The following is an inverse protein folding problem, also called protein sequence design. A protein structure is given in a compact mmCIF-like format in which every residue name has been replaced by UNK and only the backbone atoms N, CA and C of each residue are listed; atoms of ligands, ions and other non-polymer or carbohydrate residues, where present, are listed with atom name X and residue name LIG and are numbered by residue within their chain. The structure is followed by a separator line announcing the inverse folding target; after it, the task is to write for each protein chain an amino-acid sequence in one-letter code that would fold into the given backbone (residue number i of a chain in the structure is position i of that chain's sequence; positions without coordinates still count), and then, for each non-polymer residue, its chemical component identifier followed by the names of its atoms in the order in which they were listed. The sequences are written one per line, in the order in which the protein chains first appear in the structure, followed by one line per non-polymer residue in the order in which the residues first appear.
data_IF_026171566853
#
_entry.id   IF_026171566853
#
_cell.length_a   1.000
_cell.length_b   1.000
_cell.length_c   1.000
_cell.angle_alpha   90.00
_cell.angle_beta   90.00
_cell.angle_gamma   90.00
#
_symmetry.space_group_name_H-M   'P 1'
#
loop_
_entity.id
_entity.type
_entity.pdbx_description
1 polymer ?
2 non-polymer ?
3 non-polymer ?
4 water ?
#
# COMPACT_ATOMS: atom_id res chain seq x y z
N UNK A 1 15.46 -9.60 -11.40
CA UNK A 1 14.41 -8.67 -10.92
C UNK A 1 14.75 -8.20 -9.50
N UNK A 2 14.66 -6.90 -9.25
CA UNK A 2 14.74 -6.39 -7.90
C UNK A 2 13.35 -5.86 -7.54
N UNK A 3 12.81 -6.32 -6.42
CA UNK A 3 11.47 -5.93 -6.01
C UNK A 3 11.56 -4.89 -4.91
N UNK A 4 10.93 -3.73 -5.14
CA UNK A 4 10.81 -2.70 -4.12
C UNK A 4 9.54 -2.89 -3.31
N UNK A 5 9.67 -2.76 -2.00
CA UNK A 5 8.55 -2.95 -1.07
C UNK A 5 8.53 -1.76 -0.14
N UNK A 6 7.35 -1.16 0.04
CA UNK A 6 7.23 -0.01 0.93
C UNK A 6 6.17 -0.23 1.99
N UNK A 7 6.53 0.03 3.24
CA UNK A 7 5.61 0.01 4.35
C UNK A 7 5.85 1.28 5.15
N UNK A 8 4.81 1.79 5.83
CA UNK A 8 4.92 3.07 6.56
C UNK A 8 5.47 2.87 7.97
N UNK A 9 4.90 1.91 8.69
CA UNK A 9 5.16 1.71 10.11
C UNK A 9 6.10 0.55 10.38
N UNK A 10 6.82 0.65 11.50
CA UNK A 10 7.60 -0.47 12.01
C UNK A 10 6.86 -1.79 11.96
N UNK A 11 5.62 -1.81 12.43
CA UNK A 11 4.82 -3.03 12.49
C UNK A 11 4.53 -3.63 11.13
N UNK A 12 4.48 -2.77 10.12
CA UNK A 12 4.17 -3.21 8.76
C UNK A 12 5.38 -3.73 8.01
N UNK A 13 6.59 -3.42 8.46
CA UNK A 13 7.80 -3.86 7.76
C UNK A 13 8.61 -4.90 8.55
N UNK A 14 8.31 -5.07 9.83
CA UNK A 14 9.20 -5.84 10.69
C UNK A 14 9.31 -7.32 10.30
N UNK A 15 8.20 -7.93 9.91
CA UNK A 15 8.19 -9.35 9.55
C UNK A 15 9.00 -9.59 8.26
N UNK A 16 8.84 -8.72 7.27
CA UNK A 16 9.61 -8.84 6.05
C UNK A 16 11.08 -8.55 6.30
N UNK A 17 11.36 -7.53 7.11
CA UNK A 17 12.75 -7.14 7.37
C UNK A 17 13.50 -8.31 8.00
N UNK A 18 12.84 -9.00 8.92
CA UNK A 18 13.47 -10.10 9.66
C UNK A 18 13.80 -11.28 8.76
N UNK A 19 13.07 -11.40 7.64
CA UNK A 19 13.31 -12.48 6.69
C UNK A 19 14.39 -12.13 5.66
N UNK A 20 14.89 -10.91 5.65
CA UNK A 20 15.87 -10.52 4.64
C UNK A 20 17.26 -11.02 5.03
N UNK A 21 17.85 -11.82 4.15
CA UNK A 21 19.21 -12.34 4.39
C UNK A 21 20.25 -11.35 3.88
N UNK A 22 21.42 -11.36 4.53
CA UNK A 22 22.51 -10.47 4.16
C UNK A 22 22.06 -9.01 4.18
N UNK A 23 21.27 -8.68 5.20
CA UNK A 23 20.59 -7.39 5.22
C UNK A 23 21.55 -6.22 5.42
N UNK A 24 21.41 -5.20 4.58
CA UNK A 24 22.10 -3.92 4.77
C UNK A 24 21.05 -2.83 4.97
N UNK A 25 21.44 -1.76 5.65
CA UNK A 25 20.52 -0.64 5.89
C UNK A 25 21.07 0.66 5.33
N UNK A 26 20.25 1.36 4.54
CA UNK A 26 20.53 2.71 4.05
C UNK A 26 19.65 3.65 4.89
N UNK A 27 20.27 4.67 5.49
CA UNK A 27 19.54 5.63 6.32
C UNK A 27 19.75 7.01 5.73
N UNK A 28 18.68 7.57 5.17
CA UNK A 28 18.77 8.77 4.37
C UNK A 28 17.42 9.48 4.43
N UNK A 29 17.44 10.80 4.59
CA UNK A 29 16.19 11.59 4.59
C UNK A 29 15.18 11.19 5.65
N UNK A 30 15.64 10.66 6.78
CA UNK A 30 14.74 10.18 7.83
C UNK A 30 14.02 8.87 7.59
N UNK A 31 14.39 8.15 6.53
CA UNK A 31 13.81 6.83 6.34
C UNK A 31 14.91 5.78 6.31
N UNK A 32 14.49 4.52 6.31
CA UNK A 32 15.42 3.41 6.30
C UNK A 32 15.04 2.54 5.12
N UNK A 33 16.06 2.11 4.37
CA UNK A 33 15.86 1.11 3.32
C UNK A 33 16.72 -0.10 3.64
N UNK A 34 16.11 -1.28 3.63
CA UNK A 34 16.80 -2.55 3.93
C UNK A 34 16.94 -3.33 2.64
N UNK A 35 18.16 -3.74 2.33
CA UNK A 35 18.42 -4.47 1.10
C UNK A 35 18.99 -5.85 1.43
N UNK A 36 18.74 -6.81 0.54
CA UNK A 36 19.22 -8.18 0.75
C UNK A 36 18.32 -9.12 -0.02
N UNK A 37 18.29 -10.38 0.37
CA UNK A 37 17.46 -11.37 -0.32
C UNK A 37 16.33 -11.88 0.56
N UNK A 38 15.14 -11.91 -0.03
CA UNK A 38 13.97 -12.46 0.60
C UNK A 38 13.64 -13.76 -0.13
N UNK A 39 13.86 -14.89 0.55
CA UNK A 39 13.72 -16.21 -0.05
C UNK A 39 14.39 -16.27 -1.40
N UNK A 40 15.61 -15.74 -1.44
CA UNK A 40 16.44 -15.77 -2.63
C UNK A 40 16.29 -14.61 -3.60
N UNK A 41 15.21 -13.84 -3.47
CA UNK A 41 14.97 -12.72 -4.39
C UNK A 41 15.54 -11.39 -3.85
N UNK A 42 16.20 -10.65 -4.71
CA UNK A 42 16.75 -9.34 -4.31
C UNK A 42 15.60 -8.38 -4.06
N UNK A 43 15.61 -7.77 -2.88
CA UNK A 43 14.57 -6.80 -2.50
C UNK A 43 15.19 -5.56 -1.90
N UNK A 44 14.40 -4.48 -1.95
CA UNK A 44 14.73 -3.24 -1.27
C UNK A 44 13.46 -2.82 -0.54
N UNK A 45 13.48 -2.86 0.79
CA UNK A 45 12.31 -2.63 1.62
C UNK A 45 12.45 -1.27 2.33
N UNK A 46 11.52 -0.35 2.05
CA UNK A 46 11.53 0.99 2.61
C UNK A 46 10.58 1.06 3.78
N UNK A 47 11.04 1.64 4.90
CA UNK A 47 10.16 2.04 6.00
C UNK A 47 10.05 3.54 5.88
N UNK A 48 8.88 4.03 5.46
CA UNK A 48 8.78 5.43 5.05
C UNK A 48 8.42 6.40 6.16
N UNK A 49 7.70 5.92 7.15
CA UNK A 49 6.98 6.81 8.06
C UNK A 49 5.61 7.11 7.48
N UNK A 50 4.80 7.77 8.29
CA UNK A 50 3.36 7.87 8.04
C UNK A 50 2.99 9.12 7.22
N UNK A 51 2.09 8.93 6.26
CA UNK A 51 1.45 10.00 5.52
C UNK A 51 2.02 10.25 4.14
N UNK A 52 1.42 11.20 3.43
CA UNK A 52 1.66 11.34 2.00
C UNK A 52 3.07 11.80 1.67
N UNK A 53 3.54 12.82 2.40
CA UNK A 53 4.84 13.41 2.12
C UNK A 53 5.96 12.43 2.54
N UNK A 54 5.82 11.78 3.69
CA UNK A 54 6.79 10.77 4.12
C UNK A 54 6.90 9.69 3.07
N UNK A 55 5.75 9.22 2.60
CA UNK A 55 5.71 8.18 1.58
C UNK A 55 6.36 8.67 0.28
N UNK A 56 6.05 9.90 -0.14
CA UNK A 56 6.58 10.45 -1.39
C UNK A 56 8.10 10.59 -1.32
N UNK A 57 8.58 11.12 -0.21
CA UNK A 57 10.01 11.32 0.00
C UNK A 57 10.69 9.95 -0.06
N UNK A 58 10.18 8.98 0.71
CA UNK A 58 10.77 7.66 0.80
C UNK A 58 10.77 6.95 -0.56
N UNK A 59 9.66 7.03 -1.27
CA UNK A 59 9.53 6.37 -2.58
C UNK A 59 10.51 6.93 -3.58
N UNK A 60 10.68 8.25 -3.55
CA UNK A 60 11.63 8.93 -4.41
C UNK A 60 13.06 8.45 -4.13
N UNK A 61 13.45 8.38 -2.85
CA UNK A 61 14.76 7.84 -2.49
C UNK A 61 14.92 6.39 -2.89
N UNK A 62 13.89 5.60 -2.68
CA UNK A 62 13.95 4.19 -3.04
C UNK A 62 14.19 4.01 -4.53
N UNK A 63 13.44 4.74 -5.35
CA UNK A 63 13.60 4.65 -6.80
C UNK A 63 14.98 5.12 -7.24
N UNK A 64 15.44 6.23 -6.67
CA UNK A 64 16.73 6.81 -7.07
C UNK A 64 17.91 5.95 -6.62
N UNK A 65 17.87 5.46 -5.39
CA UNK A 65 19.02 4.75 -4.83
C UNK A 65 19.06 3.26 -5.14
N UNK A 66 17.90 2.64 -5.31
CA UNK A 66 17.83 1.18 -5.48
C UNK A 66 17.34 0.73 -6.86
N UNK A 67 16.67 1.61 -7.60
CA UNK A 67 16.16 1.28 -8.93
C UNK A 67 15.44 -0.08 -8.98
N UNK A 68 14.47 -0.30 -8.10
CA UNK A 68 13.65 -1.50 -8.16
C UNK A 68 12.88 -1.56 -9.46
N UNK A 69 12.58 -2.76 -9.92
CA UNK A 69 11.82 -2.93 -11.15
C UNK A 69 10.33 -2.67 -10.97
N UNK A 70 9.81 -3.02 -9.80
CA UNK A 70 8.40 -2.80 -9.47
C UNK A 70 8.32 -2.39 -8.02
N UNK A 71 7.19 -1.81 -7.62
CA UNK A 71 6.95 -1.40 -6.24
C UNK A 71 5.70 -2.10 -5.71
N UNK A 72 5.83 -2.71 -4.54
CA UNK A 72 4.71 -3.25 -3.81
C UNK A 72 4.55 -2.46 -2.51
N UNK A 73 3.35 -1.93 -2.29
CA UNK A 73 3.03 -1.20 -1.06
C UNK A 73 2.28 -2.16 -0.14
N UNK A 74 2.88 -2.46 1.01
CA UNK A 74 2.35 -3.37 2.03
C UNK A 74 1.87 -2.59 3.25
N UNK A 75 1.08 -3.26 4.09
CA UNK A 75 0.63 -2.72 5.38
C UNK A 75 -0.84 -2.89 5.67
N UNK A 76 -1.33 -2.03 6.56
CA UNK A 76 -2.71 -2.07 7.02
C UNK A 76 -3.57 -1.11 6.20
N UNK A 77 -4.88 -1.20 6.43
CA UNK A 77 -5.83 -0.28 5.81
C UNK A 77 -7.16 -0.29 6.55
N UNK A 78 -7.88 0.81 6.40
CA UNK A 78 -9.25 0.92 6.88
C UNK A 78 -10.20 0.38 5.82
N UNK A 79 -10.93 -0.67 6.16
CA UNK A 79 -11.87 -1.29 5.20
C UNK A 79 -13.15 -0.48 5.01
N UNK A 80 -13.55 -0.33 3.75
CA UNK A 80 -14.76 0.43 3.40
C UNK A 80 -15.80 -0.46 2.72
N UNK A 81 -15.34 -1.47 2.00
CA UNK A 81 -16.24 -2.38 1.29
C UNK A 81 -16.94 -3.31 2.29
N UNK A 82 -18.24 -3.57 2.06
CA UNK A 82 -19.07 -4.29 3.04
C UNK A 82 -18.63 -5.73 3.38
N UNK A 83 -18.00 -6.44 2.45
CA UNK A 83 -17.59 -7.84 2.71
C UNK A 83 -16.23 -8.01 3.37
N UNK A 84 -15.57 -6.90 3.73
CA UNK A 84 -14.26 -6.97 4.35
C UNK A 84 -14.33 -7.14 5.85
N UNK A 85 -13.51 -8.03 6.36
CA UNK A 85 -13.32 -8.23 7.78
C UNK A 85 -11.87 -8.00 8.11
N UNK A 86 -11.57 -7.76 9.38
CA UNK A 86 -10.20 -7.67 9.82
C UNK A 86 -9.38 -8.85 9.31
N UNK A 87 -8.22 -8.52 8.74
CA UNK A 87 -7.28 -9.49 8.20
C UNK A 87 -7.37 -9.73 6.70
N UNK A 88 -8.52 -9.37 6.12
CA UNK A 88 -8.76 -9.56 4.70
C UNK A 88 -7.90 -8.65 3.86
N UNK A 89 -7.67 -9.08 2.63
CA UNK A 89 -6.73 -8.43 1.75
C UNK A 89 -7.45 -7.45 0.86
N UNK A 90 -6.84 -6.29 0.65
CA UNK A 90 -7.26 -5.37 -0.40
C UNK A 90 -6.14 -5.18 -1.40
N UNK A 91 -6.49 -5.26 -2.69
CA UNK A 91 -5.56 -5.10 -3.78
C UNK A 91 -6.00 -3.89 -4.61
N UNK A 92 -5.12 -2.93 -4.83
CA UNK A 92 -5.47 -1.79 -5.66
C UNK A 92 -5.65 -2.17 -7.13
N UNK A 93 -6.76 -1.81 -7.75
CA UNK A 93 -6.66 -1.57 -9.19
C UNK A 93 -6.32 -0.12 -9.53
N UNK A 94 -6.54 0.77 -8.57
CA UNK A 94 -6.33 2.18 -8.78
C UNK A 94 -6.20 2.85 -7.39
N UNK A 95 -5.53 3.99 -7.36
CA UNK A 95 -5.40 4.84 -6.16
C UNK A 95 -5.80 6.26 -6.47
N UNK A 96 -6.55 6.89 -5.56
CA UNK A 96 -6.96 8.28 -5.68
C UNK A 96 -6.82 8.98 -4.33
N UNK A 97 -6.54 10.26 -4.36
CA UNK A 97 -6.53 11.10 -3.16
C UNK A 97 -7.96 11.42 -2.76
N UNK A 98 -8.35 11.14 -1.52
CA UNK A 98 -9.70 11.54 -1.13
C UNK A 98 -9.76 12.95 -0.62
N UNK A 99 -8.61 13.55 -0.37
CA UNK A 99 -8.50 14.90 0.21
C UNK A 99 -7.98 15.96 -0.74
N UNK A 100 -7.90 15.65 -2.02
CA UNK A 100 -7.47 16.65 -2.98
C UNK A 100 -8.67 17.28 -3.64
N UNK A 101 -8.68 18.60 -3.74
CA UNK A 101 -9.85 19.31 -4.24
C UNK A 101 -9.46 20.60 -4.96
N UNK A 102 -9.41 20.52 -6.28
CA UNK A 102 -9.25 21.69 -7.14
C UNK A 102 -10.45 21.73 -8.10
N UNK A 103 -11.61 21.36 -7.58
CA UNK A 103 -12.83 21.33 -8.40
C UNK A 103 -13.27 22.75 -8.79
N UNK A 104 -12.82 23.77 -8.06
CA UNK A 104 -13.10 25.16 -8.48
C UNK A 104 -12.59 25.50 -9.88
N UNK A 105 -11.58 24.75 -10.36
CA UNK A 105 -11.00 24.95 -11.68
C UNK A 105 -11.38 23.81 -12.63
N UNK A 106 -12.38 23.01 -12.25
CA UNK A 106 -12.95 22.03 -13.16
C UNK A 106 -12.19 20.72 -13.27
N UNK A 107 -11.33 20.44 -12.29
CA UNK A 107 -10.72 19.13 -12.18
C UNK A 107 -11.70 18.21 -11.46
N UNK A 108 -11.56 16.91 -11.69
CA UNK A 108 -12.36 15.92 -11.00
C UNK A 108 -12.04 15.93 -9.50
N UNK A 109 -13.03 15.69 -8.64
CA UNK A 109 -12.77 15.61 -7.21
C UNK A 109 -11.65 14.57 -6.98
N UNK A 110 -10.63 14.94 -6.19
CA UNK A 110 -9.50 14.07 -5.90
C UNK A 110 -8.32 14.19 -6.86
N UNK A 111 -8.53 14.85 -7.99
CA UNK A 111 -7.51 15.04 -9.01
C UNK A 111 -6.68 16.29 -8.74
N UNK A 112 -5.37 16.16 -8.84
CA UNK A 112 -4.52 17.36 -8.83
C UNK A 112 -4.14 17.75 -10.25
N UNK A 113 -4.02 19.05 -10.53
CA UNK A 113 -3.67 19.45 -11.89
C UNK A 113 -2.34 18.86 -12.29
N UNK A 114 -2.26 18.35 -13.52
CA UNK A 114 -1.07 17.71 -14.03
C UNK A 114 -1.01 16.23 -13.77
N UNK A 115 -2.02 15.71 -13.06
CA UNK A 115 -2.11 14.29 -12.74
C UNK A 115 -3.37 13.70 -13.36
N UNK A 116 -3.35 12.39 -13.61
CA UNK A 116 -4.63 11.75 -13.90
C UNK A 116 -5.49 11.80 -12.65
N UNK A 117 -6.79 11.59 -12.83
CA UNK A 117 -7.71 11.66 -11.70
C UNK A 117 -7.43 10.53 -10.71
N UNK A 118 -6.92 9.42 -11.22
CA UNK A 118 -6.48 8.30 -10.41
C UNK A 118 -5.28 7.63 -11.04
N UNK A 119 -4.56 6.84 -10.26
CA UNK A 119 -3.34 6.20 -10.71
C UNK A 119 -3.59 4.70 -10.77
N UNK A 120 -3.45 4.12 -11.95
CA UNK A 120 -3.79 2.71 -12.16
C UNK A 120 -2.64 1.79 -11.82
N UNK A 121 -2.94 0.77 -11.01
CA UNK A 121 -1.96 -0.25 -10.65
C UNK A 121 -1.71 -1.11 -11.88
N UNK A 122 -0.58 -1.79 -11.87
CA UNK A 122 -0.12 -2.58 -13.00
C UNK A 122 -0.94 -3.88 -13.15
N UNK A 123 -1.47 -4.09 -14.35
CA UNK A 123 -2.27 -5.31 -14.60
C UNK A 123 -1.57 -6.61 -14.28
N UNK A 124 -0.30 -6.74 -14.65
CA UNK A 124 0.44 -7.98 -14.37
C UNK A 124 0.64 -8.18 -12.88
N UNK A 125 0.93 -7.10 -12.16
CA UNK A 125 1.10 -7.21 -10.73
C UNK A 125 -0.20 -7.57 -10.03
N UNK A 126 -1.31 -6.98 -10.47
CA UNK A 126 -2.64 -7.33 -9.96
C UNK A 126 -2.90 -8.82 -10.19
N UNK A 127 -2.62 -9.30 -11.40
CA UNK A 127 -2.88 -10.72 -11.72
C UNK A 127 -2.06 -11.67 -10.82
N UNK A 128 -0.79 -11.32 -10.60
CA UNK A 128 0.07 -12.13 -9.72
C UNK A 128 -0.46 -12.10 -8.28
N UNK A 129 -0.85 -10.93 -7.81
CA UNK A 129 -1.44 -10.84 -6.49
C UNK A 129 -2.70 -11.71 -6.34
N UNK A 130 -3.57 -11.69 -7.35
CA UNK A 130 -4.79 -12.50 -7.31
C UNK A 130 -4.47 -13.99 -7.32
N UNK A 131 -3.42 -14.37 -8.03
CA UNK A 131 -3.00 -15.77 -8.01
C UNK A 131 -2.54 -16.19 -6.63
N UNK A 132 -1.79 -15.32 -5.94
CA UNK A 132 -1.35 -15.62 -4.59
C UNK A 132 -2.54 -15.73 -3.63
N UNK A 133 -3.50 -14.82 -3.78
CA UNK A 133 -4.71 -14.83 -2.94
C UNK A 133 -5.42 -16.18 -3.08
N UNK A 134 -5.53 -16.66 -4.31
CA UNK A 134 -6.16 -17.97 -4.57
C UNK A 134 -5.37 -19.12 -3.92
N UNK A 135 -4.06 -19.10 -4.09
CA UNK A 135 -3.20 -20.16 -3.54
C UNK A 135 -3.20 -20.21 -2.03
N UNK A 136 -3.40 -19.05 -1.40
CA UNK A 136 -3.39 -18.91 0.05
C UNK A 136 -4.80 -18.92 0.64
N UNK A 137 -5.82 -19.06 -0.22
CA UNK A 137 -7.20 -19.19 0.22
C UNK A 137 -7.66 -17.99 1.07
N UNK A 138 -7.24 -16.80 0.64
CA UNK A 138 -7.57 -15.58 1.37
C UNK A 138 -8.82 -14.91 0.83
N UNK A 139 -9.49 -14.17 1.69
CA UNK A 139 -10.62 -13.34 1.30
C UNK A 139 -10.07 -11.97 0.92
N UNK A 140 -10.38 -11.52 -0.28
CA UNK A 140 -9.81 -10.28 -0.80
C UNK A 140 -10.80 -9.55 -1.66
N UNK A 141 -10.60 -8.25 -1.77
CA UNK A 141 -11.35 -7.44 -2.69
C UNK A 141 -10.34 -6.61 -3.47
N UNK A 142 -10.58 -6.51 -4.77
CA UNK A 142 -9.79 -5.65 -5.67
C UNK A 142 -10.61 -4.42 -6.02
N UNK A 143 -9.98 -3.25 -6.04
CA UNK A 143 -10.69 -2.04 -6.34
C UNK A 143 -9.93 -0.78 -5.99
N UNK A 144 -10.67 0.31 -5.87
CA UNK A 144 -10.08 1.61 -5.60
C UNK A 144 -9.67 1.75 -4.14
N UNK A 145 -8.42 2.14 -3.92
CA UNK A 145 -7.95 2.53 -2.59
C UNK A 145 -7.75 4.04 -2.56
N UNK A 146 -8.26 4.69 -1.51
CA UNK A 146 -8.11 6.14 -1.40
C UNK A 146 -7.17 6.53 -0.26
N UNK A 147 -6.38 7.59 -0.48
CA UNK A 147 -5.41 8.05 0.50
C UNK A 147 -5.63 9.51 0.87
N UNK A 148 -5.29 9.81 2.11
CA UNK A 148 -5.25 11.15 2.62
C UNK A 148 -4.33 11.24 3.80
N UNK A 149 -4.25 12.39 4.44
CA UNK A 149 -3.40 12.51 5.63
C UNK A 149 -4.20 12.46 6.94
N UNK A 150 -5.30 11.72 6.94
CA UNK A 150 -6.11 11.59 8.14
C UNK A 150 -6.38 10.14 8.45
N UNK A 151 -6.34 9.81 9.73
CA UNK A 151 -6.79 8.53 10.22
C UNK A 151 -8.30 8.60 10.32
N UNK A 152 -8.99 7.77 9.53
CA UNK A 152 -10.44 7.82 9.42
C UNK A 152 -11.09 7.05 10.57
N UNK A 153 -12.01 7.75 11.25
CA UNK A 153 -12.48 7.37 12.58
C UNK A 153 -13.94 7.76 12.71
N UNK A 154 -14.75 7.31 11.75
CA UNK A 154 -16.16 7.66 11.68
C UNK A 154 -16.44 9.15 11.52
N UNK A 155 -17.59 9.56 12.04
CA UNK A 155 -17.98 10.95 12.00
C UNK A 155 -17.92 11.54 10.58
N UNK A 156 -17.62 12.82 10.49
CA UNK A 156 -17.69 13.52 9.21
C UNK A 156 -16.59 13.03 8.24
N UNK A 157 -15.46 12.57 8.78
CA UNK A 157 -14.35 12.13 7.93
C UNK A 157 -14.72 10.91 7.09
N UNK A 158 -15.33 9.91 7.72
CA UNK A 158 -15.80 8.74 6.99
C UNK A 158 -16.93 9.12 6.03
N UNK A 159 -17.83 9.97 6.51
CA UNK A 159 -18.99 10.34 5.73
C UNK A 159 -18.59 10.97 4.42
N UNK A 160 -17.59 11.85 4.46
CA UNK A 160 -17.16 12.52 3.24
C UNK A 160 -16.60 11.54 2.21
N UNK A 161 -15.86 10.55 2.68
CA UNK A 161 -15.29 9.55 1.82
C UNK A 161 -16.38 8.67 1.21
N UNK A 162 -17.33 8.23 2.02
CA UNK A 162 -18.41 7.41 1.46
C UNK A 162 -19.23 8.21 0.44
N UNK A 163 -19.33 9.51 0.66
CA UNK A 163 -20.05 10.38 -0.26
C UNK A 163 -19.31 10.53 -1.60
N UNK A 164 -18.03 10.84 -1.55
CA UNK A 164 -17.28 11.17 -2.74
C UNK A 164 -16.74 9.95 -3.49
N UNK A 165 -16.50 8.84 -2.77
CA UNK A 165 -15.91 7.63 -3.34
C UNK A 165 -16.67 6.39 -2.85
N UNK A 166 -17.94 6.27 -3.24
CA UNK A 166 -18.71 5.11 -2.78
C UNK A 166 -18.14 3.78 -3.25
N UNK A 167 -17.34 3.83 -4.31
CA UNK A 167 -16.67 2.64 -4.85
C UNK A 167 -15.34 2.31 -4.15
N UNK A 168 -14.81 3.20 -3.31
CA UNK A 168 -13.55 2.91 -2.63
C UNK A 168 -13.73 1.70 -1.72
N UNK A 169 -12.77 0.78 -1.80
CA UNK A 169 -12.78 -0.44 -0.98
C UNK A 169 -12.03 -0.28 0.34
N UNK A 170 -11.10 0.66 0.40
CA UNK A 170 -10.31 0.88 1.61
C UNK A 170 -9.72 2.27 1.59
N UNK A 171 -9.32 2.73 2.78
CA UNK A 171 -8.69 4.03 2.95
C UNK A 171 -7.41 3.86 3.72
N UNK A 172 -6.38 4.60 3.33
CA UNK A 172 -5.17 4.65 4.11
C UNK A 172 -4.45 6.00 3.87
N UNK A 173 -3.14 6.09 4.11
CA UNK A 173 -2.47 7.41 4.14
C UNK A 173 -1.18 7.52 3.33
N UNK A 174 -0.88 6.51 2.52
CA UNK A 174 0.35 6.54 1.74
C UNK A 174 0.23 6.05 0.29
N UNK A 175 -0.69 5.12 0.03
CA UNK A 175 -0.72 4.42 -1.24
C UNK A 175 -0.73 5.33 -2.45
N UNK A 176 -1.59 6.35 -2.44
CA UNK A 176 -1.72 7.20 -3.61
C UNK A 176 -0.47 8.04 -3.82
N UNK A 177 0.15 8.45 -2.74
CA UNK A 177 1.43 9.15 -2.84
C UNK A 177 2.50 8.28 -3.52
N UNK A 178 2.57 7.01 -3.13
CA UNK A 178 3.48 6.07 -3.75
C UNK A 178 3.13 5.89 -5.24
N UNK A 179 1.84 5.75 -5.52
CA UNK A 179 1.34 5.59 -6.88
C UNK A 179 1.72 6.78 -7.76
N UNK A 180 1.60 7.97 -7.20
CA UNK A 180 1.91 9.23 -7.88
C UNK A 180 3.40 9.29 -8.23
N UNK A 181 4.25 9.01 -7.26
CA UNK A 181 5.70 8.96 -7.51
C UNK A 181 6.02 7.91 -8.57
N UNK A 182 5.44 6.73 -8.45
CA UNK A 182 5.67 5.65 -9.43
C UNK A 182 5.20 6.07 -10.82
N UNK A 183 4.06 6.74 -10.90
CA UNK A 183 3.57 7.28 -12.16
C UNK A 183 4.58 8.20 -12.82
N UNK A 184 5.11 9.14 -12.03
CA UNK A 184 6.04 10.13 -12.54
C UNK A 184 7.38 9.54 -12.96
N UNK A 185 7.74 8.39 -12.40
CA UNK A 185 8.96 7.67 -12.78
C UNK A 185 8.70 6.46 -13.72
N UNK A 186 7.44 6.27 -14.15
CA UNK A 186 7.02 5.14 -14.97
C UNK A 186 7.45 3.79 -14.42
N UNK A 187 7.18 3.56 -13.12
CA UNK A 187 7.48 2.31 -12.45
C UNK A 187 6.17 1.61 -12.07
N UNK A 188 5.98 0.35 -12.45
CA UNK A 188 4.72 -0.35 -12.11
C UNK A 188 4.55 -0.51 -10.61
N UNK A 189 3.32 -0.36 -10.11
CA UNK A 189 3.07 -0.54 -8.69
C UNK A 189 1.81 -1.36 -8.45
N UNK A 190 1.74 -1.95 -7.26
CA UNK A 190 0.50 -2.50 -6.75
C UNK A 190 0.47 -2.28 -5.25
N UNK A 191 -0.73 -2.07 -4.72
CA UNK A 191 -0.95 -2.03 -3.29
C UNK A 191 -1.56 -3.35 -2.84
N UNK A 192 -0.94 -3.96 -1.83
CA UNK A 192 -1.46 -5.18 -1.24
C UNK A 192 -1.45 -5.00 0.28
N UNK A 193 -2.58 -4.56 0.80
CA UNK A 193 -2.72 -4.27 2.22
C UNK A 193 -3.74 -5.21 2.85
N UNK A 194 -3.84 -5.20 4.17
CA UNK A 194 -4.86 -5.96 4.86
C UNK A 194 -5.59 -5.14 5.89
N UNK A 195 -6.82 -5.53 6.19
CA UNK A 195 -7.74 -4.70 6.94
C UNK A 195 -7.44 -4.78 8.44
N UNK A 196 -7.20 -3.62 9.05
CA UNK A 196 -7.02 -3.50 10.50
C UNK A 196 -8.24 -2.97 11.28
N UNK A 197 -9.19 -2.37 10.57
CA UNK A 197 -10.33 -1.65 11.14
C UNK A 197 -11.27 -1.28 10.01
N UNK A 198 -12.49 -0.84 10.32
CA UNK A 198 -13.43 -0.47 9.27
C UNK A 198 -13.70 1.03 9.24
N UNK A 199 -12.75 1.80 9.76
CA UNK A 199 -12.72 3.27 9.63
C UNK A 199 -13.91 3.99 10.27
N UNK A 200 -14.57 3.34 11.23
CA UNK A 200 -15.71 3.91 11.93
C UNK A 200 -15.27 4.51 13.27
N UNK A 201 -16.25 4.87 14.10
CA UNK A 201 -16.01 5.48 15.41
C UNK A 201 -15.10 4.63 16.30
N UNK A 202 -15.08 3.33 16.09
CA UNK A 202 -14.24 2.39 16.85
C UNK A 202 -12.89 2.13 16.22
N UNK A 203 -12.55 2.81 15.12
CA UNK A 203 -11.41 2.35 14.33
C UNK A 203 -10.06 2.45 15.04
N UNK A 204 -9.91 3.44 15.93
CA UNK A 204 -8.68 3.55 16.71
C UNK A 204 -8.47 2.35 17.65
N UNK A 205 -9.56 1.87 18.23
CA UNK A 205 -9.52 0.70 19.13
C UNK A 205 -9.25 -0.57 18.31
N UNK A 206 -9.96 -0.74 17.20
CA UNK A 206 -9.70 -1.88 16.32
C UNK A 206 -8.28 -1.86 15.77
N UNK A 207 -7.81 -0.69 15.35
CA UNK A 207 -6.43 -0.58 14.86
C UNK A 207 -5.38 -1.02 15.88
N UNK A 208 -5.52 -0.55 17.13
CA UNK A 208 -4.61 -0.97 18.19
C UNK A 208 -4.65 -2.49 18.35
N UNK A 209 -5.85 -3.06 18.33
CA UNK A 209 -6.03 -4.51 18.51
C UNK A 209 -5.53 -5.37 17.33
N UNK A 210 -5.69 -4.87 16.11
CA UNK A 210 -5.53 -5.71 14.93
C UNK A 210 -4.49 -5.24 13.92
N UNK A 211 -3.72 -4.19 14.21
CA UNK A 211 -2.61 -3.84 13.33
C UNK A 211 -1.68 -5.05 13.11
N UNK A 212 -1.34 -5.77 14.17
CA UNK A 212 -0.41 -6.87 14.02
C UNK A 212 -1.01 -7.97 13.13
N UNK A 213 -2.30 -8.24 13.28
CA UNK A 213 -2.98 -9.24 12.45
C UNK A 213 -2.92 -8.82 10.97
N UNK A 214 -3.23 -7.55 10.73
CA UNK A 214 -3.23 -7.03 9.36
C UNK A 214 -1.82 -7.03 8.77
N UNK A 215 -0.84 -6.60 9.53
CA UNK A 215 0.55 -6.64 9.07
C UNK A 215 0.98 -8.05 8.67
N UNK A 216 0.62 -9.05 9.48
CA UNK A 216 1.01 -10.41 9.18
C UNK A 216 0.39 -10.90 7.88
N UNK A 217 -0.90 -10.62 7.69
CA UNK A 217 -1.57 -11.08 6.47
C UNK A 217 -0.99 -10.40 5.23
N UNK A 218 -0.77 -9.09 5.28
CA UNK A 218 -0.17 -8.37 4.16
C UNK A 218 1.25 -8.86 3.88
N UNK A 219 2.02 -9.05 4.96
CA UNK A 219 3.42 -9.47 4.83
C UNK A 219 3.53 -10.86 4.19
N UNK A 220 2.65 -11.78 4.61
CA UNK A 220 2.65 -13.12 4.06
C UNK A 220 2.25 -13.09 2.59
N UNK A 221 1.28 -12.25 2.25
CA UNK A 221 0.94 -12.02 0.84
C UNK A 221 2.09 -11.47 0.04
N UNK A 222 2.80 -10.49 0.59
CA UNK A 222 3.89 -9.89 -0.12
C UNK A 222 5.04 -10.88 -0.33
N UNK A 223 5.29 -11.71 0.66
CA UNK A 223 6.33 -12.75 0.54
C UNK A 223 5.99 -13.69 -0.60
N UNK A 224 4.72 -14.10 -0.65
CA UNK A 224 4.27 -14.99 -1.71
C UNK A 224 4.36 -14.30 -3.07
N UNK A 225 4.00 -13.02 -3.12
CA UNK A 225 4.00 -12.29 -4.36
C UNK A 225 5.40 -12.08 -4.91
N UNK A 226 6.35 -11.78 -4.03
CA UNK A 226 7.75 -11.63 -4.43
C UNK A 226 8.24 -12.92 -5.09
N UNK A 227 7.96 -14.05 -4.46
CA UNK A 227 8.34 -15.35 -4.98
C UNK A 227 7.69 -15.61 -6.34
N UNK A 228 6.40 -15.31 -6.46
CA UNK A 228 5.69 -15.53 -7.71
C UNK A 228 6.23 -14.69 -8.87
N UNK A 229 6.55 -13.43 -8.59
CA UNK A 229 7.10 -12.54 -9.61
C UNK A 229 8.51 -12.97 -10.03
N UNK A 230 9.32 -13.37 -9.05
CA UNK A 230 10.70 -13.74 -9.34
C UNK A 230 10.76 -15.04 -10.11
N UNK A 231 9.85 -15.95 -9.81
CA UNK A 231 9.80 -17.22 -10.52
C UNK A 231 9.26 -17.06 -11.95
N UNK A 232 8.31 -16.15 -12.13
CA UNK A 232 7.68 -15.92 -13.44
C UNK A 232 8.20 -14.67 -14.12
X LIG B 1 -6.45 5.82 7.57
X LIG B 1 -6.68 3.33 8.71
X LIG B 1 -5.53 3.74 7.94
X LIG B 1 -5.24 1.64 8.70
X LIG B 1 0.33 4.67 8.17
X LIG B 1 -1.02 5.03 8.59
X LIG B 1 -1.43 4.30 9.85
X LIG B 1 -2.58 4.97 10.61
X LIG B 1 -2.16 6.52 11.39
X LIG B 1 -2.15 6.08 13.09
X LIG B 1 -0.96 5.23 13.43
X LIG B 1 -0.82 5.13 14.95
X LIG B 1 -0.31 6.41 15.55
X LIG B 1 -1.89 2.93 9.31
X LIG B 1 -2.09 3.13 7.85
X LIG B 1 -2.03 4.58 7.57
X LIG B 1 -3.28 2.47 7.28
X LIG B 1 -6.47 2.06 9.13
X LIG B 1 -7.74 4.31 8.86
X LIG B 1 -8.84 4.02 9.55
X LIG B 1 -5.42 4.98 7.38
X LIG B 1 -4.61 2.62 7.95
X LIG B 1 -7.56 5.54 8.29
X LIG C 1 3.65 4.71 17.06
X LIG C 1 3.72 3.48 16.33
X LIG C 1 2.63 2.52 16.80
X LIG C 1 1.61 3.23 17.51
X LIG C 1 0.42 2.47 17.70
X LIG C 1 -0.72 3.42 18.06
X LIG C 1 -1.06 3.33 19.44
X LIG C 1 -0.09 2.58 20.19
X LIG C 1 -0.10 3.04 21.63
X LIG C 1 -1.26 2.55 22.30
X LIG C 1 -2.32 3.51 22.29
X LIG C 1 -1.85 4.89 21.83
X LIG C 1 -2.82 5.89 22.17
#
# INVERSE_FOLDING_TARGET
MKIGIIGAMEEEVTLLRDKIENRQTISLGGCEIYTGQLNGTEVALLKSGIGKVAAALGATLLLEHCKPDVIINTGSAGGLAPTLKVGDIVVSDEARYHDADVTAFGYEYGQLPGCPAGFKADDKLIAAAEACIAELNLNAVRGLIVSGDAFINGSVGLAKIRHNFPQAIAVEMEATAIAHVCHNFNVPFVVVRAISDVADQQSHLSFDEFLAVAAKQSSLMVESLVQKLAHGENLYFQGHHHHHH
BIG C2 C5 C4 C8 O3' C3' C4' C5' S5' C20 C21 C22 C23 C1' N1' C2' C10 N7 C6 N6 N3 C9 N1
PG4 O1 C1 C2 O2 C3 C4 O3 C5 C6 O4 C7 C8 O5
#
